data_IF_176896774659
#
_entry.id   IF_176896774659
#
_cell.length_a   1.000
_cell.length_b   1.000
_cell.length_c   1.000
_cell.angle_alpha   90.00
_cell.angle_beta   90.00
_cell.angle_gamma   90.00
#
_symmetry.space_group_name_H-M   'P 1'
#
loop_
_entity.id
_entity.type
_entity.pdbx_description
1 polymer ?
#
# COMPACT_ATOMS: atom_id res chain seq x y z
N UNK A 1 -20.67 18.17 -2.53
CA UNK A 1 -20.63 17.48 -3.45
C UNK A 1 -21.17 15.98 -2.80
N UNK A 2 -21.95 15.20 -3.26
CA UNK A 2 -22.25 14.11 -2.41
C UNK A 2 -22.05 12.39 -3.05
N UNK A 3 -21.36 11.89 -2.59
CA UNK A 3 -20.44 10.95 -3.17
C UNK A 3 -21.28 9.76 -3.83
N UNK A 4 -22.75 9.67 -3.27
CA UNK A 4 -23.22 8.19 -3.61
C UNK A 4 -24.54 8.41 -4.08
N UNK A 5 -25.40 9.58 -4.45
CA UNK A 5 -26.33 9.47 -5.00
C UNK A 5 -26.59 9.96 -6.63
N UNK A 6 -25.68 11.02 -6.89
CA UNK A 6 -25.56 11.73 -8.11
C UNK A 6 -24.25 11.71 -8.70
N UNK A 7 -23.50 10.59 -9.37
CA UNK A 7 -22.46 10.66 -10.21
C UNK A 7 -21.91 9.23 -9.51
N UNK A 8 -21.96 8.51 -8.96
CA UNK A 8 -21.29 6.61 -8.76
C UNK A 8 -21.09 6.52 -10.01
N UNK A 9 -22.40 6.49 -11.20
CA UNK A 9 -22.02 5.93 -12.33
C UNK A 9 -21.41 6.85 -13.36
N UNK A 10 -21.71 7.85 -13.38
CA UNK A 10 -21.01 8.63 -14.33
C UNK A 10 -18.81 8.84 -13.51
N UNK A 11 -19.22 8.82 -12.35
CA UNK A 11 -17.39 8.68 -12.02
C UNK A 11 -17.13 7.59 -12.32
N UNK A 12 -17.75 6.36 -12.68
CA UNK A 12 -17.12 5.09 -12.77
C UNK A 12 -16.22 5.12 -13.68
N UNK A 13 -16.10 5.67 -14.67
CA UNK A 13 -15.17 5.65 -15.96
C UNK A 13 -14.26 6.15 -15.57
N UNK A 14 -14.51 7.26 -14.92
CA UNK A 14 -12.87 8.41 -14.33
C UNK A 14 -12.18 7.02 -13.32
N UNK A 15 -12.89 6.70 -12.11
CA UNK A 15 -12.11 5.89 -11.24
C UNK A 15 -11.52 4.36 -11.73
N UNK A 16 -12.42 3.90 -12.63
CA UNK A 16 -12.00 2.87 -13.55
C UNK A 16 -10.32 2.95 -14.28
N UNK A 17 -10.50 4.53 -15.49
CA UNK A 17 -9.34 4.74 -15.85
C UNK A 17 -8.28 5.55 -14.70
N UNK A 18 -8.53 5.75 -13.47
CA UNK A 18 -7.41 5.90 -12.43
C UNK A 18 -6.69 4.83 -12.46
N UNK A 19 -7.60 3.48 -11.59
CA UNK A 19 -6.93 2.58 -11.44
C UNK A 19 -5.77 1.92 -12.43
N UNK A 20 -6.80 1.67 -13.83
CA UNK A 20 -5.98 1.39 -14.75
C UNK A 20 -4.43 2.08 -14.58
N UNK A 21 -4.39 3.82 -14.90
CA UNK A 21 -3.20 4.34 -15.13
C UNK A 21 -2.15 4.48 -13.88
N UNK A 22 -2.86 3.66 -12.94
CA UNK A 22 -1.76 3.49 -11.52
C UNK A 22 -1.46 2.14 -11.80
N UNK A 23 -2.05 0.85 -11.99
CA UNK A 23 -2.06 -0.16 -12.05
C UNK A 23 -0.69 -0.42 -12.98
N UNK A 24 -0.86 0.24 -14.47
CA UNK A 24 0.10 0.60 -15.51
C UNK A 24 1.11 0.91 -14.94
N UNK A 25 1.33 1.95 -14.48
CA UNK A 25 2.30 2.40 -13.34
C UNK A 25 3.14 1.65 -12.56
N UNK A 26 2.74 0.98 -11.82
CA UNK A 26 3.18 -0.09 -10.50
C UNK A 26 3.40 -0.75 -11.08
N UNK A 27 3.20 -1.80 -12.67
CA UNK A 27 3.87 -2.63 -13.11
C UNK A 27 4.96 -2.43 -13.92
N UNK A 28 4.95 -1.12 -14.42
CA UNK A 28 6.37 -0.70 -15.27
C UNK A 28 7.34 -0.56 -14.23
N UNK A 29 6.98 -0.15 -12.82
CA UNK A 29 8.11 -0.37 -11.25
C UNK A 29 8.59 -1.63 -11.25
N UNK A 30 7.67 -2.74 -11.06
CA UNK A 30 8.06 -4.27 -10.80
C UNK A 30 8.66 -4.89 -11.74
N UNK A 31 8.55 -4.13 -13.21
CA UNK A 31 8.77 -5.11 -14.67
C UNK A 31 10.50 -4.76 -14.20
N UNK A 32 10.64 -3.40 -13.43
CA UNK A 32 12.23 -2.21 -13.61
C UNK A 32 12.56 -3.17 -12.55
N UNK A 33 12.16 -3.40 -10.95
CA UNK A 33 12.17 -3.70 -10.00
C UNK A 33 11.74 -4.42 -9.32
N UNK A 34 11.43 -6.04 -9.48
CA UNK A 34 10.49 -6.93 -8.94
C UNK A 34 10.65 -6.84 -7.20
N UNK A 35 11.48 -5.89 -6.66
CA UNK A 35 11.37 -6.28 -5.01
C UNK A 35 11.26 -4.56 -5.01
N UNK A 36 10.46 -3.63 -5.89
CA UNK A 36 10.22 -2.15 -5.69
C UNK A 36 9.60 -2.07 -3.74
N UNK A 37 9.56 -1.11 -3.27
CA UNK A 37 8.73 -0.96 -2.07
C UNK A 37 7.67 0.39 -2.82
N UNK A 38 6.49 -0.29 -3.01
CA UNK A 38 5.30 0.42 -3.61
C UNK A 38 4.10 0.37 -2.48
N UNK A 39 3.59 1.55 -2.15
CA UNK A 39 2.38 1.70 -1.00
C UNK A 39 1.50 2.95 -2.31
N UNK A 40 0.31 2.49 -2.25
CA UNK A 40 -0.76 2.94 -3.37
C UNK A 40 -2.00 3.17 -1.94
N UNK A 41 -2.64 4.28 -1.58
CA UNK A 41 -3.44 4.33 -0.54
C UNK A 41 -4.22 5.51 -0.56
N UNK A 42 -4.92 5.74 0.11
CA UNK A 42 -5.96 6.45 0.16
C UNK A 42 -7.74 6.55 -0.38
N UNK A 43 -8.59 7.55 -0.70
CA UNK A 43 -9.52 7.23 -0.70
C UNK A 43 -9.91 6.55 -2.20
N UNK A 44 -10.15 5.63 -2.50
CA UNK A 44 -10.69 5.24 -3.85
C UNK A 44 -12.26 5.20 -4.26
N UNK A 45 -12.98 5.35 -3.28
CA UNK A 45 -14.88 5.49 -3.30
C UNK A 45 -15.38 4.01 -3.94
N UNK A 46 -14.43 2.82 -4.02
CA UNK A 46 -14.26 1.58 -4.57
C UNK A 46 -14.41 0.73 -4.00
N UNK A 47 -15.32 -0.60 -3.32
CA UNK A 47 -14.95 -1.56 -2.56
C UNK A 47 -14.46 -2.43 -3.36
N UNK A 48 -13.81 -3.53 -2.51
CA UNK A 48 -12.52 -4.76 -3.20
C UNK A 48 -13.43 -5.33 -3.97
N UNK A 49 -14.57 -5.17 -4.35
CA UNK A 49 -15.53 -6.13 -5.45
C UNK A 49 -15.46 -5.52 -6.53
N UNK A 50 -15.04 -3.98 -6.51
CA UNK A 50 -15.35 -3.24 -7.58
C UNK A 50 -14.50 -3.28 -8.91
N UNK A 51 -14.81 -3.06 -10.17
CA UNK A 51 -13.76 -3.44 -11.41
C UNK A 51 -12.33 -2.26 -11.07
N UNK A 52 -12.48 -1.01 -10.16
CA UNK A 52 -11.06 -0.54 -10.13
C UNK A 52 -10.29 -1.24 -8.95
N UNK A 53 -10.68 -1.75 -7.89
CA UNK A 53 -10.10 -1.93 -7.23
C UNK A 53 -9.57 -3.89 -7.38
N UNK A 54 -10.28 -4.15 -7.92
CA UNK A 54 -9.92 -5.59 -8.35
C UNK A 54 -8.95 -5.43 -9.66
N UNK A 55 -8.61 -4.57 -10.51
CA UNK A 55 -8.34 -3.91 -11.66
C UNK A 55 -6.49 -3.79 -11.04
N UNK A 56 -6.36 -3.46 -10.13
CA UNK A 56 -4.78 -3.03 -9.29
C UNK A 56 -4.80 -3.93 -8.35
N UNK A 57 -5.20 -4.84 -7.90
CA UNK A 57 -5.04 -5.94 -6.94
C UNK A 57 -5.26 -7.62 -7.59
N UNK A 58 -6.35 -7.79 -8.61
CA UNK A 58 -5.59 -8.61 -9.36
C UNK A 58 -4.14 -9.39 -10.16
N UNK A 59 -3.81 -10.71 -9.49
CA UNK A 59 -2.28 -10.62 -9.88
C UNK A 59 -1.09 -10.43 -9.15
N UNK A 60 -1.78 -9.81 -8.14
CA UNK A 60 -1.05 -9.96 -6.73
C UNK A 60 0.14 -9.11 -6.98
N UNK A 61 0.50 -7.99 -7.97
CA UNK A 61 0.95 -7.18 -7.92
C UNK A 61 1.05 -5.68 -6.95
N UNK A 62 -0.41 -5.91 -6.44
CA UNK A 62 -0.70 -5.13 -4.76
C UNK A 62 -1.75 -5.80 -4.30
N UNK A 63 -1.42 -5.80 -2.66
CA UNK A 63 -2.14 -6.63 -1.78
C UNK A 63 -3.01 -5.32 -0.97
N UNK A 64 -4.42 -5.53 -0.68
CA UNK A 64 -4.92 -5.08 0.57
C UNK A 64 -4.42 -5.40 2.04
N UNK A 65 -3.92 -5.43 2.75
CA UNK A 65 -3.68 -5.58 4.18
C UNK A 65 -4.94 -5.83 4.99
N UNK A 66 -5.72 -4.66 4.84
CA UNK A 66 -7.17 -4.79 5.70
C UNK A 66 -8.01 -5.36 5.35
N UNK A 67 -7.60 -6.23 4.27
CA UNK A 67 -8.49 -7.51 4.04
C UNK A 67 -8.60 -8.75 4.83
N UNK A 68 -7.72 -8.51 5.92
CA UNK A 68 -6.88 -9.25 6.55
C UNK A 68 -8.51 -9.14 8.41
N UNK A 69 -8.54 -7.87 8.82
CA UNK A 69 -9.25 -7.93 9.73
C UNK A 69 -10.57 -8.11 9.95
N UNK A 70 -10.98 -8.17 10.74
CA UNK A 70 -12.38 -9.58 10.91
C UNK A 70 -13.45 -8.18 10.39
N UNK A 71 -14.37 -8.65 10.03
CA UNK A 71 -15.54 -8.58 8.56
C UNK A 71 -16.17 -6.89 9.55
N UNK A 72 -16.35 -7.44 10.61
CA UNK A 72 -16.85 -6.02 11.54
C UNK A 72 -16.25 -5.24 11.76
N UNK A 73 -15.01 -5.31 11.62
CA UNK A 73 -13.77 -4.04 11.95
C UNK A 73 -13.79 -3.43 10.21
N UNK A 74 -13.77 -3.90 9.28
CA UNK A 74 -13.59 -3.94 7.92
C UNK A 74 -14.32 -2.73 7.41
N UNK A 75 -14.11 -1.18 7.64
CA UNK A 75 -15.01 -0.49 7.25
C UNK A 75 -14.41 1.18 7.73
N UNK A 76 -14.17 2.16 6.53
CA UNK A 76 -13.88 3.28 6.91
C UNK A 76 -14.74 4.02 6.77
N UNK A 77 -15.76 3.76 6.34
CA UNK A 77 -17.35 4.45 5.94
C UNK A 77 -18.27 3.99 6.01
N UNK A 78 -19.43 5.16 6.92
CA UNK A 78 -21.00 4.70 6.71
C UNK A 78 -21.47 5.44 6.17
N UNK A 79 -22.38 4.96 4.76
CA UNK A 79 -23.24 5.86 3.98
C UNK A 79 -24.59 5.11 4.32
N UNK A 80 -25.69 5.90 5.00
CA UNK A 80 -27.47 5.67 4.66
C UNK A 80 -27.44 4.27 5.80
N UNK A 81 -26.71 3.93 6.77
CA UNK A 81 -26.66 2.58 7.45
C UNK A 81 -25.45 1.43 6.93
N UNK A 82 -24.41 1.37 5.65
CA UNK A 82 -24.09 0.24 5.11
C UNK A 82 -22.40 0.69 5.32
N UNK A 83 -22.14 -0.03 6.18
CA UNK A 83 -20.42 -0.01 6.38
C UNK A 83 -19.62 -0.30 5.19
N UNK A 84 -18.96 0.56 4.71
CA UNK A 84 -17.93 0.15 3.26
C UNK A 84 -16.68 0.45 3.77
N UNK A 85 -15.67 -0.48 3.31
CA UNK A 85 -14.55 -0.12 3.19
C UNK A 85 -13.65 0.76 1.86
N UNK A 86 -13.83 1.61 1.84
CA UNK A 86 -13.58 3.06 0.64
C UNK A 86 -12.29 3.53 0.91
N UNK A 87 -11.47 3.36 2.02
CA UNK A 87 -9.73 3.52 2.07
C UNK A 87 -9.28 2.67 2.01
N UNK A 88 -8.07 2.57 1.57
CA UNK A 88 -6.98 1.35 1.39
C UNK A 88 -5.70 2.02 1.42
N UNK A 89 -5.02 0.90 1.73
CA UNK A 89 -3.39 1.16 1.36
C UNK A 89 -3.52 -0.39 0.63
N UNK A 90 -2.65 -0.40 -0.44
CA UNK A 90 -2.52 -1.33 -1.36
C UNK A 90 -1.13 -1.44 -1.56
N UNK A 91 0.14 -2.95 -0.77
CA UNK A 91 1.17 -2.69 -0.86
C UNK A 91 1.52 -3.81 -1.97
N UNK A 92 3.12 -3.22 -2.68
CA UNK A 92 3.70 -4.26 -3.41
C UNK A 92 4.10 -5.87 -2.22
N UNK A 93 4.57 -6.84 -3.27
CA UNK A 93 4.72 -8.14 -2.85
C UNK A 93 6.22 -7.75 -1.72
N UNK A 94 6.78 -7.54 -1.63
CA UNK A 94 8.16 -6.74 -1.14
C UNK A 94 7.74 -6.58 0.18
N UNK A 95 6.51 -5.45 -0.14
CA UNK A 95 6.35 -4.63 1.67
C UNK A 95 4.73 -5.54 2.01
N UNK A 96 4.12 -6.18 1.34
CA UNK A 96 2.92 -7.25 1.92
C UNK A 96 4.04 -7.84 3.11
N UNK A 97 4.65 -8.50 2.74
CA UNK A 97 5.11 -9.62 3.75
C UNK A 97 6.05 -8.67 5.23
N UNK A 98 6.08 -7.90 4.75
CA UNK A 98 6.83 -6.61 6.05
C UNK A 98 5.67 -6.30 6.90
N UNK A 99 4.45 -6.41 6.61
CA UNK A 99 3.08 -5.80 7.14
C UNK A 99 2.90 -6.76 9.13
N UNK A 100 3.36 -6.06 9.52
CA UNK A 100 3.72 -6.23 10.85
C UNK A 100 2.32 -6.42 11.64
N UNK A 101 1.57 -4.79 11.72
CA UNK A 101 -0.07 -4.75 12.16
C UNK A 101 -0.48 -4.12 10.98
N UNK A 102 -2.07 -4.21 11.35
CA UNK A 102 -2.59 -3.46 10.70
C UNK A 102 -3.94 -2.73 11.59
N UNK A 103 -4.64 -2.27 11.04
CA UNK A 103 -6.03 -1.88 11.89
C UNK A 103 -6.96 -0.67 11.04
N UNK A 104 -8.06 -0.28 11.43
CA UNK A 104 -8.99 1.26 11.36
C UNK A 104 -8.94 1.70 12.67
N UNK A 105 -8.54 3.19 12.56
CA UNK A 105 -9.06 3.43 13.27
C UNK A 105 -10.07 4.14 13.53
N UNK A 106 -11.49 3.33 14.45
CA UNK A 106 -12.92 3.88 14.48
C UNK A 106 -13.22 5.08 15.45
N UNK A 107 -12.65 6.10 15.25
CA UNK A 107 -12.93 7.31 15.86
C UNK A 107 -13.93 8.49 15.26
N UNK A 108 -14.46 7.90 13.83
CA UNK A 108 -15.38 8.95 12.49
C UNK A 108 -16.12 7.98 12.44
N UNK A 109 -15.80 7.11 11.51
CA UNK A 109 -17.28 6.78 10.53
C UNK A 109 -18.71 6.34 11.60
N UNK A 110 -18.61 5.93 13.13
CA UNK A 110 -19.69 5.53 14.03
C UNK A 110 -20.28 6.55 14.42
N UNK A 111 -19.51 7.86 14.74
CA UNK A 111 -19.73 9.11 15.35
C UNK A 111 -20.95 9.36 15.69
N UNK A 112 -21.88 9.65 16.37
CA UNK A 112 -23.19 9.81 16.25
C UNK A 112 -23.43 10.93 15.78
N UNK A 113 -24.39 11.26 14.73
CA UNK A 113 -24.27 12.84 14.20
C UNK A 113 -25.13 13.60 15.54
N UNK A 114 -26.00 13.07 16.50
CA UNK A 114 -26.44 14.09 17.61
C UNK A 114 -25.32 14.42 18.21
N UNK A 115 -24.22 14.20 18.30
CA UNK A 115 -23.14 14.66 19.29
C UNK A 115 -22.09 15.63 18.16
N UNK A 116 -21.98 15.43 16.98
CA UNK A 116 -21.51 15.95 16.05
C UNK A 116 -21.12 17.31 16.78
N UNK A 117 -22.30 17.94 16.99
CA UNK A 117 -22.45 19.69 17.33
C UNK A 117 -21.24 20.09 18.95
N UNK A 118 -20.91 18.58 19.59
CA UNK A 118 -20.16 19.29 20.55
C UNK A 118 -18.48 18.90 20.40
N UNK A 119 -17.81 20.51 19.96
CA UNK A 119 -16.47 20.76 20.26
C UNK A 119 -16.10 21.09 20.91
N UNK A 120 -16.13 20.44 22.03
CA UNK A 120 -15.52 20.44 23.54
C UNK A 120 -14.08 19.51 23.07
N UNK A 121 -12.81 20.24 23.83
CA UNK A 121 -11.28 19.36 23.83
C UNK A 121 -11.40 17.52 23.45
N UNK A 122 -12.57 17.27 24.43
CA UNK A 122 -12.11 15.57 24.73
C UNK A 122 -12.94 15.20 23.37
N UNK A 123 -13.68 15.63 22.58
CA UNK A 123 -14.64 15.52 21.42
C UNK A 123 -13.84 15.32 20.31
N UNK A 124 -13.37 16.77 20.16
CA UNK A 124 -12.45 16.96 18.83
C UNK A 124 -11.82 15.77 18.45
N UNK A 125 -11.31 14.80 18.77
CA UNK A 125 -10.61 13.61 17.96
C UNK A 125 -11.58 12.65 17.47
N UNK A 126 -12.72 13.01 17.71
CA UNK A 126 -13.97 11.71 17.45
C UNK A 126 -14.66 12.89 16.05
N UNK A 127 -15.02 12.25 14.84
CA UNK A 127 -15.87 12.93 13.68
C UNK A 127 -15.09 14.10 13.09
N UNK A 128 -13.99 14.19 13.47
CA UNK A 128 -12.95 15.25 12.37
C UNK A 128 -13.07 15.06 10.95
N UNK A 129 -13.49 13.72 11.04
CA UNK A 129 -13.80 13.29 8.96
C UNK A 129 -15.36 12.27 9.35
N UNK A 130 -15.56 12.04 7.96
CA UNK A 130 -16.72 11.23 8.03
C UNK A 130 -16.04 9.49 7.71
N UNK A 131 -14.62 10.10 7.67
CA UNK A 131 -13.83 8.69 7.01
C UNK A 131 -13.22 7.71 8.69
N UNK A 132 -13.28 6.92 8.90
CA UNK A 132 -11.79 6.32 9.85
C UNK A 132 -10.49 6.38 9.08
N UNK A 133 -9.64 6.31 9.87
CA UNK A 133 -8.49 6.26 9.09
C UNK A 133 -7.83 4.71 9.19
N UNK A 134 -7.49 4.03 8.38
CA UNK A 134 -6.46 2.90 7.97
C UNK A 134 -5.34 2.83 8.56
N UNK A 135 -4.78 2.03 9.32
CA UNK A 135 -3.15 1.99 10.11
C UNK A 135 -2.45 1.27 9.61
N UNK A 136 -1.18 1.19 8.78
CA UNK A 136 -0.19 -0.02 8.76
C UNK A 136 0.95 0.24 9.42
N UNK A 137 1.72 -0.76 9.93
CA UNK A 137 2.27 -0.95 10.77
C UNK A 137 3.56 -1.86 9.95
N UNK A 138 4.58 -1.61 9.59
CA UNK A 138 5.73 -1.60 8.51
C UNK A 138 7.18 -2.15 9.74
N UNK A 139 6.96 -3.54 9.64
CA UNK A 139 8.80 -3.89 10.15
C UNK A 139 9.49 -4.49 9.05
N UNK A 140 10.35 -3.30 8.86
CA UNK A 140 11.16 -3.18 7.48
C UNK A 140 12.71 -4.20 8.12
N UNK A 141 12.68 -4.50 8.84
CA UNK A 141 14.17 -5.21 9.69
C UNK A 141 13.75 -6.71 9.21
N UNK A 142 12.34 -6.96 9.16
CA UNK A 142 11.90 -8.70 9.04
C UNK A 142 12.25 -8.84 7.45
N UNK A 143 13.00 -8.34 6.96
CA UNK A 143 13.33 -8.64 5.23
C UNK A 143 14.34 -9.17 4.91
N UNK A 144 15.36 -9.73 6.06
CA UNK A 144 16.62 -10.18 6.17
C UNK A 144 17.07 -11.70 6.56
N UNK A 145 15.86 -12.21 6.42
CA UNK A 145 15.61 -14.27 7.00
C UNK A 145 16.31 -14.64 5.73
N UNK A 146 17.72 -15.11 5.34
CA UNK A 146 17.92 -15.61 3.83
C UNK A 146 17.09 -16.91 3.67
N UNK A 147 16.47 -17.14 2.83
CA UNK A 147 15.85 -18.98 2.33
C UNK A 147 17.33 -19.15 2.24
N UNK A 148 17.33 -20.20 3.40
CA UNK A 148 18.57 -21.19 3.05
C UNK A 148 17.99 -22.73 2.13
N UNK A 149 18.16 -21.99 0.86
CA UNK A 149 18.05 -23.39 -0.23
C UNK A 149 19.36 -24.14 0.07
N UNK A 150 19.22 -24.82 0.88
CA UNK A 150 20.90 -26.32 1.19
C UNK A 150 20.91 -26.80 -0.14
N UNK A 151 21.19 -25.86 -0.86
CA UNK A 151 22.03 -26.57 -1.78
C UNK A 151 23.52 -27.77 -1.14
N UNK A 152 23.19 -29.41 -2.13
CA UNK A 152 23.95 -29.69 -0.93
C UNK A 152 25.25 -29.28 -2.59
N UNK A 153 26.23 -29.14 -1.89
CA UNK A 153 27.51 -29.37 -2.45
C UNK A 153 28.40 -29.92 -2.39
N UNK A 154 28.46 -30.90 -3.48
CA UNK A 154 29.82 -31.84 -3.62
C UNK A 154 31.25 -31.47 -3.84
N UNK A 155 31.86 -31.69 -3.08
CA UNK A 155 33.72 -31.35 -3.33
C UNK A 155 34.50 -32.30 -4.52
N UNK A 156 34.97 -31.25 -5.31
CA UNK A 156 36.47 -32.38 -5.66
C UNK A 156 37.34 -30.96 -5.48
N UNK A 157 38.96 -31.67 -5.38
CA UNK A 157 40.18 -31.26 -4.59
C UNK A 157 40.60 -29.84 -6.26
N UNK A 158 41.38 -29.31 -5.35
CA UNK A 158 41.92 -28.19 -6.26
C UNK A 158 43.10 -28.19 -6.97
N UNK A 159 42.99 -27.41 -8.04
CA UNK A 159 44.35 -26.86 -8.67
C UNK A 159 44.52 -25.22 -8.37
N UNK A 160 46.02 -25.02 -9.03
CA UNK A 160 46.69 -23.68 -8.13
C UNK A 160 46.21 -22.38 -9.22
N UNK A 161 45.77 -21.16 -8.53
CA UNK A 161 45.25 -20.26 -9.91
C UNK A 161 46.32 -19.18 -9.94
N UNK A 162 45.56 -18.51 -11.07
CA UNK A 162 46.30 -17.18 -12.15
C UNK A 162 45.96 -15.99 -11.09
N UNK A 163 47.10 -14.85 -10.89
CA UNK A 163 47.00 -13.59 -10.20
C UNK A 163 45.69 -13.02 -11.05
N UNK A 164 44.77 -12.53 -11.14
CA UNK A 164 44.28 -11.10 -11.61
C UNK A 164 44.27 -9.86 -10.77
N UNK A 165 44.64 -8.29 -11.18
CA UNK A 165 44.81 -7.38 -10.76
C UNK A 165 43.30 -7.02 -10.61
N UNK A 166 43.24 -6.03 -9.67
CA UNK A 166 41.70 -5.18 -9.50
C UNK A 166 41.64 -4.27 -10.63
N UNK A 167 40.24 -4.27 -11.21
CA UNK A 167 39.68 -3.50 -12.02
C UNK A 167 38.98 -2.54 -10.56
N UNK A 168 38.84 -1.43 -10.94
CA UNK A 168 38.06 -0.45 -9.55
C UNK A 168 36.76 -1.10 -9.45
N UNK A 169 36.25 -1.58 -8.15
CA UNK A 169 34.91 -1.79 -7.97
C UNK A 169 34.17 -0.97 -7.94
N UNK A 170 32.88 -1.11 -8.88
CA UNK A 170 31.92 -0.57 -9.44
C UNK A 170 31.77 -0.45 -7.86
N UNK A 171 31.39 1.39 -7.84
CA UNK A 171 30.33 1.83 -6.65
C UNK A 171 28.66 0.98 -6.48
N UNK A 172 28.97 0.41 -5.32
CA UNK A 172 27.82 -0.66 -5.00
C UNK A 172 26.69 0.07 -4.83
N UNK A 173 26.30 -0.37 -6.00
CA UNK A 173 24.73 0.38 -6.02
C UNK A 173 23.06 -0.90 -5.45
N UNK A 174 23.82 -1.11 -4.56
CA UNK A 174 23.15 -2.63 -3.82
C UNK A 174 22.69 -1.96 -2.12
N UNK A 175 22.81 -0.53 -1.79
CA UNK A 175 22.65 -0.26 -1.03
C UNK A 175 21.27 1.27 -0.87
N UNK A 176 20.76 1.45 -2.50
CA UNK A 176 19.35 2.17 -2.42
C UNK A 176 18.50 1.26 -2.51
N UNK A 177 17.46 1.86 -1.35
CA UNK A 177 16.51 1.20 -1.74
C UNK A 177 14.99 2.32 -1.69
N UNK A 178 14.42 2.48 -2.75
CA UNK A 178 13.38 3.46 -3.73
C UNK A 178 11.60 2.97 -2.88
N UNK A 179 11.30 4.17 -2.07
CA UNK A 179 9.85 3.97 -1.90
C UNK A 179 9.03 4.87 -3.07
N UNK A 180 8.15 4.35 -3.11
CA UNK A 180 6.87 5.21 -4.07
C UNK A 180 5.54 5.22 -3.41
N UNK A 181 5.23 6.33 -3.09
CA UNK A 181 4.07 6.16 -2.50
C UNK A 181 2.75 7.16 -3.27
N UNK A 182 1.62 6.62 -3.96
CA UNK A 182 0.53 6.85 -4.79
C UNK A 182 -0.31 7.29 -4.27
N UNK A 183 -0.84 8.45 -3.82
CA UNK A 183 -1.99 8.97 -3.18
C UNK A 183 -3.11 8.97 -4.17
N UNK A 184 -4.26 8.30 -3.92
CA UNK A 184 -5.81 8.87 -4.21
C UNK A 184 -6.71 9.47 -3.55
N UNK A 185 -7.31 10.42 -3.69
CA UNK A 185 -8.58 11.25 -3.71
C UNK A 185 -9.10 12.26 -4.44
N UNK A 186 -10.48 12.42 -3.73
CA UNK A 186 -11.70 13.00 -4.43
C UNK A 186 -11.34 14.22 -5.14
N UNK A 187 -11.13 14.49 -6.32
CA UNK A 187 -11.21 15.38 -7.12
C UNK A 187 -9.22 16.41 -7.30
N UNK A 188 -8.35 15.80 -7.16
CA UNK A 188 -7.01 16.35 -7.40
C UNK A 188 -6.36 15.06 -8.13
N UNK A 189 -5.77 15.28 -8.58
CA UNK A 189 -4.41 14.48 -8.96
C UNK A 189 -3.79 13.46 -8.46
N UNK A 190 -3.69 11.86 -8.79
CA UNK A 190 -2.95 11.07 -7.72
C UNK A 190 -1.83 11.58 -7.78
N UNK A 191 -1.27 11.59 -6.17
CA UNK A 191 -0.14 12.48 -5.83
C UNK A 191 1.19 11.66 -5.52
N UNK A 192 2.24 11.89 -6.88
CA UNK A 192 3.35 10.93 -6.51
C UNK A 192 4.31 11.41 -5.83
N UNK A 193 4.77 11.00 -5.05
CA UNK A 193 6.27 11.26 -3.94
C UNK A 193 7.50 10.03 -3.99
N UNK A 194 8.14 10.02 -4.64
CA UNK A 194 9.40 8.76 -4.45
C UNK A 194 10.13 9.48 -3.41
N UNK A 195 10.37 8.71 -2.26
CA UNK A 195 11.04 8.89 -0.92
C UNK A 195 12.39 7.44 -1.61
N UNK A 196 13.11 8.26 -1.96
CA UNK A 196 14.32 7.35 -1.95
C UNK A 196 15.53 7.74 -0.46
N UNK A 197 15.24 6.38 0.32
CA UNK A 197 16.49 5.93 1.17
C UNK A 197 17.09 5.58 1.22
N UNK A 198 18.27 5.63 1.66
CA UNK A 198 19.72 4.96 1.84
C UNK A 198 19.83 4.68 3.19
N UNK A 199 20.14 3.44 2.99
CA UNK A 199 20.57 2.63 4.37
C UNK A 199 22.06 2.47 4.37
N UNK A 200 22.44 2.81 5.67
CA UNK A 200 24.26 2.78 5.32
C UNK A 200 23.48 1.39 6.99
N UNK A 201 24.37 0.73 6.22
CA UNK A 201 25.05 -0.75 7.07
C UNK A 201 25.81 -0.06 8.04
#
# INVERSE_FOLDING_TARGET
FKSKREGAAETAPRRLAQAAHINDLVRTLLITDPQANIIVMGDFNDTEQSPPLQLMTVGGDLTNPLLQLPDDERYSYVFGGISQLIDGILLSPALAGQAAAQTIFHVSADFPVGLALDTSPATLIYHASDHDVPLILLDLARAEEPVVETAVFSTPEPDPPPIDLPLPVAEDSANWRSWIFISIGLGLLAGFFVITTRYKH
#
